data_IF_749065011567
#
_entry.id   IF_749065011567
#
_cell.length_a   1.000
_cell.length_b   1.000
_cell.length_c   1.000
_cell.angle_alpha   90.00
_cell.angle_beta   90.00
_cell.angle_gamma   90.00
#
_symmetry.space_group_name_H-M   'P 1'
#
loop_
_entity.id
_entity.type
_entity.pdbx_description
1 polymer ?
#
# COMPACT_ATOMS: atom_id res chain seq x y z
N UNK A 1 -17.26 1.60 -1.34
CA UNK A 1 -17.82 2.66 -1.46
C UNK A 1 -16.74 3.11 -0.31
N UNK A 2 -15.78 4.22 -0.72
CA UNK A 2 -14.83 5.13 0.03
C UNK A 2 -15.73 6.14 1.48
N UNK A 3 -14.96 5.63 2.71
CA UNK A 3 -15.77 6.42 3.98
C UNK A 3 -15.54 7.68 3.59
N UNK A 4 -14.14 8.25 2.99
CA UNK A 4 -13.47 9.56 3.04
C UNK A 4 -13.40 10.35 1.97
N UNK A 5 -12.03 10.30 1.75
CA UNK A 5 -11.40 10.86 0.38
C UNK A 5 -11.51 9.87 -0.67
N UNK A 6 -12.11 10.07 -1.65
CA UNK A 6 -11.58 9.32 -2.95
C UNK A 6 -10.42 9.14 -3.82
N UNK A 7 -10.23 8.02 -4.43
CA UNK A 7 -8.70 8.13 -4.86
C UNK A 7 -8.92 9.26 -6.08
N UNK A 8 -7.45 9.42 -6.16
CA UNK A 8 -7.30 10.52 -7.81
C UNK A 8 -7.30 9.44 -8.20
N UNK A 9 -8.15 9.60 -10.13
CA UNK A 9 -7.15 8.49 -10.74
C UNK A 9 -6.38 8.98 -12.15
N UNK A 10 -5.79 7.99 -12.98
CA UNK A 10 -4.62 8.35 -13.79
C UNK A 10 -4.60 7.47 -15.09
N UNK A 11 -5.73 7.62 -16.42
CA UNK A 11 -5.31 6.80 -17.18
C UNK A 11 -4.34 6.59 -17.44
N UNK A 12 -3.48 5.14 -17.32
CA UNK A 12 -2.25 4.82 -16.70
C UNK A 12 -2.02 3.96 -18.70
N UNK A 13 -3.27 3.69 -18.85
CA UNK A 13 -2.90 2.79 -20.27
C UNK A 13 -4.60 3.06 -20.91
N UNK A 14 -4.25 2.34 -22.27
CA UNK A 14 -5.86 2.05 -22.93
C UNK A 14 -6.84 1.91 -22.34
N UNK A 15 -6.82 0.80 -21.27
CA UNK A 15 -7.80 0.31 -20.66
C UNK A 15 -7.99 0.33 -19.38
N UNK A 16 -6.41 0.95 -18.45
CA UNK A 16 -6.08 1.15 -17.04
C UNK A 16 -6.42 2.38 -16.50
N UNK A 17 -7.19 2.37 -15.35
CA UNK A 17 -6.80 3.61 -14.50
C UNK A 17 -6.21 2.92 -12.77
N UNK A 18 -5.27 4.05 -12.20
CA UNK A 18 -4.41 3.90 -11.26
C UNK A 18 -4.92 4.52 -10.53
N UNK A 19 -5.75 4.11 -9.01
CA UNK A 19 -5.86 5.06 -8.32
C UNK A 19 -4.68 5.48 -7.39
N UNK A 20 -4.77 6.79 -6.65
CA UNK A 20 -3.67 6.61 -5.87
C UNK A 20 -4.26 7.92 -4.84
N UNK A 21 -3.84 8.28 -3.53
CA UNK A 21 -4.07 9.24 -2.67
C UNK A 21 -3.70 10.86 -3.07
N UNK A 22 -4.72 11.46 -3.48
CA UNK A 22 -4.48 12.60 -3.73
C UNK A 22 -3.31 13.39 -2.83
N UNK A 23 -2.89 13.56 -1.76
CA UNK A 23 -2.46 13.74 -0.99
C UNK A 23 -0.75 13.77 -0.60
N UNK A 24 -0.47 12.27 -0.86
CA UNK A 24 0.72 11.61 -0.48
C UNK A 24 0.99 10.54 -1.74
N UNK A 25 0.20 10.47 -2.99
CA UNK A 25 0.59 9.76 -4.25
C UNK A 25 0.39 8.29 -3.93
N UNK A 26 0.56 7.75 -2.73
CA UNK A 26 0.09 6.11 -1.80
C UNK A 26 -0.39 5.60 -3.41
N UNK A 27 -0.22 4.73 -4.02
CA UNK A 27 -1.30 3.85 -5.16
C UNK A 27 -1.76 3.07 -4.34
N UNK A 28 -3.45 2.73 -4.68
CA UNK A 28 -4.36 2.77 -3.85
C UNK A 28 -4.94 1.69 -4.51
N UNK A 29 -5.48 2.01 -5.65
CA UNK A 29 -6.15 0.54 -6.90
C UNK A 29 -5.61 0.57 -8.47
N UNK A 30 -5.58 -0.58 -8.78
CA UNK A 30 -5.49 -0.69 -10.46
C UNK A 30 -7.21 -0.87 -10.80
N UNK A 31 -7.55 -0.33 -11.96
CA UNK A 31 -8.79 0.17 -12.20
C UNK A 31 -8.75 -0.88 -13.96
N UNK A 32 -9.43 -1.86 -14.13
CA UNK A 32 -9.28 -2.58 -15.19
C UNK A 32 -10.64 -3.22 -15.59
N UNK A 33 -10.95 -3.54 -17.19
CA UNK A 33 -12.58 -3.84 -17.48
C UNK A 33 -12.91 -4.56 -16.88
N UNK A 34 -11.87 -5.82 -16.33
CA UNK A 34 -12.96 -6.76 -15.47
C UNK A 34 -12.83 -7.05 -14.03
N UNK A 35 -12.60 -5.83 -13.17
CA UNK A 35 -12.69 -5.11 -12.19
C UNK A 35 -11.96 -4.24 -11.48
N UNK A 36 -12.09 -3.86 -10.03
CA UNK A 36 -10.95 -3.60 -9.05
C UNK A 36 -10.10 -4.30 -8.06
N UNK A 37 -8.96 -3.74 -8.31
CA UNK A 37 -7.58 -4.73 -7.60
C UNK A 37 -7.18 -3.31 -6.32
N UNK A 38 -7.39 -3.90 -5.08
CA UNK A 38 -6.44 -2.78 -4.41
C UNK A 38 -5.52 -3.42 -3.98
N UNK A 39 -4.39 -2.19 -3.22
CA UNK A 39 -3.13 -2.76 -3.23
C UNK A 39 -2.66 -3.27 -1.99
N UNK A 40 -2.46 -4.61 -1.81
CA UNK A 40 -2.45 -5.04 -0.27
C UNK A 40 -1.96 -3.92 0.80
N UNK A 41 -0.84 -3.26 0.50
CA UNK A 41 0.10 -2.52 1.18
C UNK A 41 -0.46 -1.67 1.26
N UNK A 42 -1.64 -1.32 1.27
CA UNK A 42 -2.59 -0.25 1.81
C UNK A 42 -3.61 -0.63 2.88
N UNK A 43 -3.75 -1.35 3.19
CA UNK A 43 -4.06 -2.32 4.74
C UNK A 43 -3.13 -2.97 5.65
N UNK A 44 -3.60 -2.26 7.29
CA UNK A 44 -2.74 -2.16 8.32
C UNK A 44 -2.64 -3.60 9.10
N UNK A 45 -3.90 -4.72 8.63
CA UNK A 45 -3.54 -6.30 9.25
C UNK A 45 -4.13 -6.47 7.17
N UNK A 46 -2.73 -7.46 6.94
CA UNK A 46 -2.61 -8.38 6.01
C UNK A 46 -2.50 -9.58 6.29
N UNK A 47 -2.85 -10.13 7.48
CA UNK A 47 -2.34 -11.46 7.87
C UNK A 47 -3.48 -12.67 7.19
N UNK A 48 -4.68 -11.65 6.81
CA UNK A 48 -6.25 -12.32 6.21
C UNK A 48 -6.28 -12.65 4.70
N UNK A 49 -4.59 -11.39 3.99
CA UNK A 49 -4.49 -11.03 2.48
C UNK A 49 -3.80 -11.82 1.40
N UNK A 50 -3.31 -13.28 2.06
CA UNK A 50 -2.36 -13.87 1.92
C UNK A 50 -2.47 -14.32 0.18
N UNK A 51 -1.76 -13.97 -0.82
CA UNK A 51 -2.00 -14.80 -2.30
C UNK A 51 -2.33 -15.91 -2.31
N UNK A 52 -3.44 -16.13 -3.21
CA UNK A 52 -3.87 -17.50 -3.73
C UNK A 52 -3.53 -17.54 -4.74
N UNK A 53 -3.42 -17.12 -5.99
CA UNK A 53 -2.65 -17.11 -7.44
C UNK A 53 -1.21 -16.75 -7.45
N UNK A 54 -0.17 -16.99 -8.27
CA UNK A 54 0.61 -15.78 -9.25
C UNK A 54 0.15 -15.27 -9.98
N UNK A 55 0.30 -14.09 -10.64
CA UNK A 55 -0.10 -13.69 -11.33
C UNK A 55 1.00 -12.98 -12.24
N UNK A 56 1.44 -13.40 -13.58
CA UNK A 56 2.77 -13.58 -14.33
C UNK A 56 3.79 -13.43 -14.15
N UNK A 57 3.66 -15.10 -13.20
CA UNK A 57 4.96 -15.81 -12.57
C UNK A 57 5.98 -15.72 -13.83
N UNK A 58 5.80 -15.95 -14.98
CA UNK A 58 6.77 -15.93 -15.83
C UNK A 58 7.97 -14.81 -15.93
N UNK A 59 7.04 -13.51 -15.45
CA UNK A 59 7.77 -12.13 -15.54
C UNK A 59 8.34 -12.33 -14.38
N UNK A 60 8.76 -12.96 -13.16
CA UNK A 60 9.08 -12.56 -12.18
C UNK A 60 10.23 -11.69 -11.87
N UNK A 61 10.82 -10.85 -11.04
CA UNK A 61 12.58 -11.18 -10.90
C UNK A 61 12.95 -12.41 -10.10
N UNK A 62 14.26 -12.71 -11.18
CA UNK A 62 14.67 -13.92 -10.44
C UNK A 62 14.68 -14.01 -9.02
N UNK A 63 15.52 -12.72 -8.37
CA UNK A 63 15.87 -12.85 -6.52
C UNK A 63 14.66 -12.94 -5.47
N UNK A 64 13.78 -12.85 -6.82
CA UNK A 64 12.16 -13.10 -5.73
C UNK A 64 12.28 -14.22 -5.03
N UNK A 65 12.72 -15.04 -5.23
CA UNK A 65 12.71 -16.61 -4.97
C UNK A 65 13.63 -16.93 -3.91
N UNK A 66 14.55 -16.31 -3.65
CA UNK A 66 15.53 -16.22 -2.53
C UNK A 66 15.80 -14.53 -1.71
N UNK A 67 14.54 -14.05 -1.95
CA UNK A 67 14.82 -12.89 -0.98
C UNK A 67 14.46 -12.54 0.28
N UNK A 68 14.34 -14.22 0.90
CA UNK A 68 14.63 -14.57 2.39
C UNK A 68 15.59 -14.51 2.85
N UNK A 69 16.87 -15.16 1.69
CA UNK A 69 18.26 -15.87 1.90
C UNK A 69 18.85 -13.88 2.16
N UNK A 70 18.98 -13.11 2.03
CA UNK A 70 19.15 -11.67 1.97
C UNK A 70 19.73 -11.87 3.76
N UNK A 71 21.07 -11.01 3.99
CA UNK A 71 21.18 -10.51 5.22
C UNK A 71 19.40 -9.63 5.71
N UNK A 72 19.25 -10.11 7.04
CA UNK A 72 18.38 -9.01 7.35
C UNK A 72 19.44 -8.39 8.43
N UNK A 73 18.57 -6.94 8.04
CA UNK A 73 19.53 -5.44 9.00
C UNK A 73 18.51 -5.46 10.24
N UNK A 74 19.52 -6.28 11.00
CA UNK A 74 18.89 -6.10 12.46
C UNK A 74 19.44 -5.25 13.40
N UNK A 75 18.93 -3.97 12.87
CA UNK A 75 19.79 -3.02 13.36
C UNK A 75 18.73 -2.18 14.83
N UNK A 76 18.79 -2.40 16.41
CA UNK A 76 17.43 -1.81 17.10
C UNK A 76 17.46 -0.60 16.76
N UNK A 77 18.34 0.46 16.54
CA UNK A 77 18.14 1.70 16.74
C UNK A 77 17.69 2.32 15.41
N UNK A 78 17.96 1.86 14.46
CA UNK A 78 17.41 1.64 13.12
C UNK A 78 15.57 1.96 13.08
N UNK A 79 15.46 0.70 14.01
CA UNK A 79 14.09 0.23 14.14
C UNK A 79 13.17 0.93 14.57
N UNK A 80 13.64 1.15 16.03
CA UNK A 80 13.37 2.45 17.20
C UNK A 80 12.84 3.66 16.66
N UNK A 81 13.94 4.68 15.36
CA UNK A 81 13.58 5.33 14.46
C UNK A 81 12.20 5.36 14.10
N UNK A 82 12.05 4.31 13.61
CA UNK A 82 10.92 3.99 12.71
C UNK A 82 9.55 4.17 13.36
N UNK A 83 9.52 3.43 14.58
CA UNK A 83 8.43 2.99 15.65
C UNK A 83 7.86 4.75 16.05
N UNK A 84 8.92 5.68 16.11
CA UNK A 84 8.73 6.98 16.56
C UNK A 84 8.02 7.89 15.46
N UNK A 85 7.86 7.31 14.55
CA UNK A 85 7.38 7.55 13.29
C UNK A 85 5.77 7.97 13.61
N UNK A 86 5.18 9.27 13.69
CA UNK A 86 3.82 9.12 13.63
C UNK A 86 2.85 9.08 12.20
N UNK A 87 2.45 8.30 11.71
CA UNK A 87 2.00 8.01 10.88
C UNK A 87 0.45 9.04 10.66
N UNK A 88 0.40 9.58 9.47
CA UNK A 88 -0.40 10.45 8.81
C UNK A 88 -1.72 10.14 7.45
N UNK A 89 -0.91 8.70 7.67
CA UNK A 89 -2.33 7.71 6.57
C UNK A 89 -3.00 7.43 7.83
N UNK A 90 -4.64 7.18 6.84
CA UNK A 90 -5.47 6.96 7.85
C UNK A 90 -5.73 5.50 7.64
N UNK A 91 -6.12 4.90 8.94
CA UNK A 91 -6.09 3.24 8.70
C UNK A 91 -7.01 2.69 8.21
N UNK A 92 -7.06 1.53 8.36
CA UNK A 92 -8.39 0.81 7.33
C UNK A 92 -9.36 0.42 8.80
N UNK A 93 -9.78 0.92 9.09
CA UNK A 93 -10.29 1.37 10.76
C UNK A 93 -11.20 2.35 10.71
N UNK A 94 -12.61 2.50 10.62
CA UNK A 94 -13.42 4.05 11.47
C UNK A 94 -12.46 4.22 13.04
N UNK A 95 -12.16 5.37 12.72
CA UNK A 95 -11.33 6.41 13.67
C UNK A 95 -12.71 7.90 14.25
N UNK A 96 -12.66 7.92 15.36
CA UNK A 96 -13.54 9.12 15.54
C UNK A 96 -13.05 10.27 15.48
N UNK A 97 -11.77 10.40 15.76
CA UNK A 97 -10.99 11.41 15.39
C UNK A 97 -9.91 11.35 14.59
N UNK A 98 -9.40 11.45 13.22
CA UNK A 98 -8.73 11.40 12.44
C UNK A 98 -8.19 12.79 12.48
N UNK A 99 -6.21 13.38 12.72
CA UNK A 99 -5.70 14.62 12.00
C UNK A 99 -6.29 14.88 10.33
N UNK A 100 -6.83 15.71 10.35
CA UNK A 100 -7.24 16.00 8.37
C UNK A 100 -5.91 16.97 7.60
N UNK A 101 -4.84 17.22 8.41
CA UNK A 101 -3.22 17.55 7.91
C UNK A 101 -2.41 16.64 8.70
N UNK A 102 -0.93 16.94 7.95
CA UNK A 102 0.41 16.49 8.84
C UNK A 102 0.47 17.34 9.85
N UNK A 103 0.92 17.30 11.21
CA UNK A 103 1.12 18.08 11.70
C UNK A 103 2.87 18.11 11.69
N UNK A 104 3.40 19.53 11.87
CA UNK A 104 4.78 20.08 12.02
C UNK A 104 5.46 19.94 13.36
N UNK A 105 5.64 19.04 14.12
CA UNK A 105 6.49 18.97 14.91
C UNK A 105 7.91 19.50 15.17
#
# INVERSE_FOLDING_TARGET
EWVREEPSYFQSSVNIDRGFCSRCGTPLTYRQPGGLEIAIGAFDDRSDLAPQIQINYAARLPWVEKIFDAPVHDDPDYYTRQESIISFQHPDHETANWPQQGLKL
#
